data_IF_869651715700
#
_entry.id   IF_869651715700
#
_cell.length_a   1.000
_cell.length_b   1.000
_cell.length_c   1.000
_cell.angle_alpha   90.00
_cell.angle_beta   90.00
_cell.angle_gamma   90.00
#
_symmetry.space_group_name_H-M   'P 1'
#
loop_
_entity.id
_entity.type
_entity.pdbx_description
1 polymer ?
#
# COMPACT_ATOMS: atom_id res chain seq x y z
N UNK A 1 -30.11 -10.98 -4.24
CA UNK A 1 -29.61 -10.23 -3.32
C UNK A 1 -28.06 -10.48 -3.05
N UNK A 2 -28.17 -11.92 -2.90
CA UNK A 2 -26.63 -12.35 -2.72
C UNK A 2 -25.36 -11.90 -3.71
N UNK A 3 -25.90 -11.45 -4.78
CA UNK A 3 -24.45 -11.22 -5.96
C UNK A 3 -24.19 -9.53 -5.79
N UNK A 4 -24.98 -9.19 -5.07
CA UNK A 4 -25.16 -7.60 -4.84
C UNK A 4 -24.26 -7.53 -3.97
N UNK A 5 -24.46 -8.53 -2.08
CA UNK A 5 -23.40 -8.52 -1.16
C UNK A 5 -22.28 -9.14 -1.88
N UNK A 6 -21.58 -10.01 -2.69
CA UNK A 6 -20.51 -10.55 -3.00
C UNK A 6 -19.88 -9.64 -3.71
N UNK A 7 -20.40 -8.78 -4.68
CA UNK A 7 -20.11 -7.38 -5.01
C UNK A 7 -19.32 -6.20 -4.39
N UNK A 8 -20.14 -6.15 -3.27
CA UNK A 8 -19.80 -4.98 -2.01
C UNK A 8 -18.55 -5.62 -0.96
N UNK A 9 -18.65 -6.98 -0.96
CA UNK A 9 -17.10 -7.46 -0.22
C UNK A 9 -16.15 -7.68 -1.02
N UNK A 10 -16.24 -8.00 -2.46
CA UNK A 10 -15.49 -7.76 -3.25
C UNK A 10 -14.55 -6.42 -3.32
N UNK A 11 -15.08 -5.18 -3.61
CA UNK A 11 -15.19 -3.67 -3.82
C UNK A 11 -13.78 -3.11 -3.35
N UNK A 12 -14.02 -3.46 -2.05
CA UNK A 12 -12.36 -2.83 -1.49
C UNK A 12 -11.19 -3.45 -1.72
N UNK A 13 -11.33 -4.65 -2.53
CA UNK A 13 -10.12 -5.31 -2.86
C UNK A 13 -9.66 -4.90 -4.65
N UNK A 14 -10.69 -4.94 -5.30
CA UNK A 14 -10.96 -4.14 -6.55
C UNK A 14 -10.17 -2.58 -6.32
N UNK A 15 -10.67 -2.36 -5.66
CA UNK A 15 -10.14 -0.61 -5.87
C UNK A 15 -8.94 -0.39 -4.94
N UNK A 16 -8.64 -1.08 -3.88
CA UNK A 16 -7.00 -1.51 -3.27
C UNK A 16 -5.75 -2.00 -3.95
N UNK A 17 -6.28 -3.09 -4.85
CA UNK A 17 -5.15 -3.63 -5.61
C UNK A 17 -4.70 -2.45 -6.93
N UNK A 18 -5.04 -2.01 -7.79
CA UNK A 18 -4.94 -0.76 -8.69
C UNK A 18 -4.24 0.35 -8.40
N UNK A 19 -4.50 0.58 -6.93
CA UNK A 19 -3.92 1.53 -6.00
C UNK A 19 -2.69 1.06 -5.32
N UNK A 20 -2.36 -0.03 -5.14
CA UNK A 20 -1.15 -0.70 -4.60
C UNK A 20 -0.20 -1.24 -5.95
N UNK A 21 -0.70 -1.44 -7.01
CA UNK A 21 -0.16 -1.20 -8.16
C UNK A 21 0.31 0.00 -8.54
N UNK A 22 -0.05 0.80 -8.50
CA UNK A 22 -0.27 2.67 -8.87
C UNK A 22 0.95 2.66 -8.27
N UNK A 23 0.82 2.50 -7.27
CA UNK A 23 2.04 3.03 -5.72
C UNK A 23 3.41 2.48 -6.12
N UNK A 24 3.32 1.10 -6.69
CA UNK A 24 4.58 0.32 -7.22
C UNK A 24 5.12 1.04 -8.09
N UNK A 25 4.45 0.83 -9.23
CA UNK A 25 4.98 1.45 -10.30
C UNK A 25 5.54 3.24 -10.19
N UNK A 26 5.27 4.03 -9.34
CA UNK A 26 5.87 5.64 -8.84
C UNK A 26 6.85 5.01 -8.13
N UNK A 27 7.06 3.61 -7.45
CA UNK A 27 8.06 3.35 -6.85
C UNK A 27 9.23 2.72 -8.21
N UNK A 28 9.27 1.98 -9.08
CA UNK A 28 10.28 1.74 -10.14
C UNK A 28 10.28 2.47 -10.64
N UNK A 29 9.52 3.43 -11.07
CA UNK A 29 9.78 4.37 -12.20
C UNK A 29 11.17 5.34 -11.22
N UNK A 30 10.65 5.87 -10.02
CA UNK A 30 12.03 6.62 -9.67
C UNK A 30 12.70 5.50 -9.03
N UNK A 31 13.20 4.13 -9.22
CA UNK A 31 14.31 3.52 -8.98
C UNK A 31 15.11 3.68 -10.46
N UNK A 32 14.63 3.44 -11.45
CA UNK A 32 14.85 3.74 -12.51
C UNK A 32 15.43 5.10 -13.06
N UNK A 33 14.80 5.63 -12.57
CA UNK A 33 15.48 7.51 -12.62
C UNK A 33 16.92 7.80 -11.89
N UNK A 34 16.61 7.47 -10.68
CA UNK A 34 17.77 7.46 -9.26
C UNK A 34 18.05 5.71 -9.03
N UNK A 35 19.15 5.51 -9.69
CA UNK A 35 19.75 3.91 -9.36
C UNK A 35 20.22 4.40 -8.23
N UNK A 36 21.23 5.40 -7.68
CA UNK A 36 22.16 5.63 -6.74
C UNK A 36 21.79 7.33 -6.43
N UNK A 37 21.84 7.67 -5.34
CA UNK A 37 21.70 8.82 -4.69
C UNK A 37 22.94 9.58 -4.75
N UNK A 38 23.13 10.69 -5.81
CA UNK A 38 24.33 11.19 -6.36
C UNK A 38 24.37 13.10 -5.80
N UNK A 39 23.23 13.31 -5.72
CA UNK A 39 23.29 14.80 -5.47
C UNK A 39 21.54 15.09 -4.33
N UNK A 40 21.60 16.81 -4.27
CA UNK A 40 20.45 16.64 -3.61
C UNK A 40 19.31 16.95 -4.20
N UNK A 41 19.76 16.86 -5.81
CA UNK A 41 18.44 16.83 -6.44
C UNK A 41 17.25 15.53 -6.51
N UNK A 42 18.44 14.70 -6.36
CA UNK A 42 18.16 12.75 -5.72
C UNK A 42 17.11 13.07 -4.91
N UNK A 43 17.56 13.71 -4.14
CA UNK A 43 16.73 13.66 -2.82
C UNK A 43 15.62 14.68 -2.17
N UNK A 44 15.50 15.75 -3.54
CA UNK A 44 14.11 16.00 -3.38
C UNK A 44 13.42 15.21 -4.67
N UNK A 45 13.63 14.09 -5.61
CA UNK A 45 12.92 13.30 -6.15
C UNK A 45 12.20 12.43 -5.19
N UNK A 46 13.08 11.92 -3.99
CA UNK A 46 12.42 10.87 -3.17
C UNK A 46 11.60 11.68 -1.97
N UNK A 47 11.66 12.66 -1.76
CA UNK A 47 10.54 13.74 -0.79
C UNK A 47 9.64 13.58 -1.65
N UNK A 48 9.44 14.05 -3.01
CA UNK A 48 7.96 13.47 -3.62
C UNK A 48 7.87 12.48 -3.80
N UNK A 49 8.37 11.24 -3.81
CA UNK A 49 7.77 10.43 -4.40
C UNK A 49 7.23 9.76 -2.52
N UNK A 50 8.03 10.10 -1.85
CA UNK A 50 7.82 9.91 -0.13
C UNK A 50 5.97 10.67 0.01
N UNK A 51 6.09 12.18 -0.21
CA UNK A 51 5.08 12.96 0.12
C UNK A 51 3.77 12.07 -0.72
N UNK A 52 4.04 11.83 -2.34
CA UNK A 52 2.77 11.10 -3.00
C UNK A 52 2.37 10.00 -2.19
N UNK A 53 3.44 9.12 -1.77
CA UNK A 53 3.14 7.77 -1.21
C UNK A 53 2.29 8.16 -0.03
N UNK A 54 3.03 8.95 1.25
CA UNK A 54 2.60 9.28 2.63
C UNK A 54 0.64 9.64 2.14
N UNK A 55 0.69 10.89 1.39
CA UNK A 55 -0.56 11.45 1.57
C UNK A 55 -1.95 10.28 1.05
N UNK A 56 -1.70 9.85 0.40
CA UNK A 56 -2.60 8.40 -0.13
C UNK A 56 -2.37 7.28 0.84
N UNK A 57 -2.04 7.24 2.15
CA UNK A 57 -1.98 6.23 2.83
C UNK A 57 -3.39 6.85 4.46
N UNK A 58 -4.77 6.79 3.73
CA UNK A 58 -5.90 6.92 4.60
C UNK A 58 -5.69 6.01 5.64
N UNK A 59 -6.68 6.28 7.17
CA UNK A 59 -7.24 5.90 7.47
C UNK A 59 -8.53 4.80 6.85
N UNK A 60 -8.90 5.42 5.84
CA UNK A 60 -10.33 5.13 4.60
C UNK A 60 -9.67 3.04 4.55
N UNK A 61 -8.39 3.18 4.43
CA UNK A 61 -7.77 1.42 4.61
C UNK A 61 -8.78 0.92 5.55
N UNK A 62 -8.26 1.37 7.21
CA UNK A 62 -8.83 0.28 7.93
C UNK A 62 -10.51 0.25 8.06
N UNK A 63 -10.98 1.27 7.53
CA UNK A 63 -12.77 1.43 7.73
C UNK A 63 -12.73 -0.21 6.50
N UNK A 64 -12.03 0.26 4.95
CA UNK A 64 -12.13 -0.84 3.96
C UNK A 64 -12.15 -2.13 4.34
N UNK A 65 -11.38 -2.08 5.30
CA UNK A 65 -11.00 -3.88 5.58
C UNK A 65 -12.13 -4.31 6.47
N UNK A 66 -13.00 -3.82 7.19
CA UNK A 66 -13.85 -4.47 7.95
C UNK A 66 -15.07 -4.22 7.23
N UNK A 67 -15.31 -3.75 6.32
CA UNK A 67 -16.55 -3.68 5.84
C UNK A 67 -17.07 -4.74 5.05
N UNK A 68 -16.23 -5.74 3.93
CA UNK A 68 -16.62 -6.75 3.74
C UNK A 68 -16.94 -7.92 4.78
N UNK A 69 -16.28 -7.64 5.87
CA UNK A 69 -16.67 -8.82 7.07
C UNK A 69 -18.11 -8.35 7.24
N UNK A 70 -18.65 -7.16 7.58
CA UNK A 70 -19.82 -6.23 8.23
C UNK A 70 -21.26 -6.81 7.05
N UNK A 71 -20.77 -6.96 5.56
CA UNK A 71 -21.64 -7.49 4.63
C UNK A 71 -22.13 -8.94 4.44
N UNK A 72 -20.79 -10.13 4.64
CA UNK A 72 -20.69 -11.02 5.13
C UNK A 72 -22.03 -11.64 6.21
N UNK A 73 -21.63 -10.62 7.46
CA UNK A 73 -22.30 -10.94 8.56
C UNK A 73 -23.71 -11.26 8.24
N UNK A 74 -23.98 -9.38 7.11
CA UNK A 74 -25.63 -9.12 7.50
C UNK A 74 -26.59 -10.60 6.46
N UNK A 75 -25.55 -10.91 5.36
CA UNK A 75 -26.16 -12.03 4.43
C UNK A 75 -26.17 -13.14 5.03
N UNK A 76 -25.46 -13.52 6.02
CA UNK A 76 -25.37 -14.63 6.71
C UNK A 76 -26.48 -14.87 7.58
N UNK A 77 -27.49 -13.49 8.76
CA UNK A 77 -28.11 -13.44 9.09
C UNK A 77 -29.71 -13.35 8.29
N UNK A 78 -29.49 -12.96 7.56
CA UNK A 78 -30.62 -12.86 6.51
C UNK A 78 -30.79 -14.26 5.34
N UNK A 79 -29.77 -15.53 5.29
CA UNK A 79 -29.84 -16.81 4.50
C UNK A 79 -29.47 -16.71 3.04
N UNK A 80 -28.42 -15.11 3.14
CA UNK A 80 -28.52 -15.43 1.56
C UNK A 80 -26.81 -15.92 1.57
N UNK A 81 -25.97 -15.58 2.86
CA UNK A 81 -24.39 -15.62 2.51
C UNK A 81 -23.99 -17.06 3.23
N UNK A 82 -22.84 -18.10 2.99
CA UNK A 82 -22.19 -18.85 3.66
C UNK A 82 -21.13 -18.72 4.00
N UNK A 83 -20.70 -20.06 5.17
CA UNK A 83 -19.27 -19.37 5.48
C UNK A 83 -18.26 -19.75 4.68
N UNK A 84 -18.62 -20.80 3.19
CA UNK A 84 -17.84 -21.03 2.30
C UNK A 84 -17.82 -19.58 1.14
N UNK A 85 -18.98 -18.20 1.18
CA UNK A 85 -18.47 -16.74 0.60
C UNK A 85 -17.55 -16.18 1.46
N UNK A 86 -17.56 -16.73 2.55
CA UNK A 86 -16.57 -15.96 3.69
C UNK A 86 -15.15 -16.30 2.89
N UNK A 87 -14.24 -17.27 2.49
CA UNK A 87 -13.37 -18.08 2.76
C UNK A 87 -13.25 -17.82 1.13
N UNK A 88 -14.07 -17.51 0.23
CA UNK A 88 -13.80 -17.17 -1.41
C UNK A 88 -13.57 -15.76 -1.69
N UNK A 89 -14.52 -15.02 -1.00
CA UNK A 89 -14.64 -13.43 -1.40
C UNK A 89 -14.31 -12.99 -0.26
N UNK A 90 -13.59 -13.07 1.03
CA UNK A 90 -13.15 -11.93 1.48
C UNK A 90 -11.33 -12.85 1.68
N UNK A 91 -11.50 -14.17 2.65
CA UNK A 91 -10.17 -14.79 2.88
C UNK A 91 -9.53 -14.94 1.56
N UNK A 92 -9.88 -15.60 1.19
CA UNK A 92 -8.60 -16.11 -0.15
C UNK A 92 -8.50 -14.60 -1.26
N UNK A 93 -9.01 -13.86 -1.95
CA UNK A 93 -8.64 -12.46 -2.41
C UNK A 93 -7.72 -11.41 -1.15
N UNK A 94 -7.79 -11.72 0.03
CA UNK A 94 -7.00 -10.59 1.23
C UNK A 94 -5.80 -11.80 1.02
N UNK A 95 -5.48 -12.99 1.69
CA UNK A 95 -4.18 -14.19 1.12
C UNK A 95 -3.27 -13.62 0.03
N UNK A 96 -4.18 -12.76 -1.37
CA UNK A 96 -3.72 -13.36 -2.90
C UNK A 96 -2.57 -11.66 -2.90
N UNK A 97 -3.65 -10.72 -2.03
CA UNK A 97 -2.97 -9.49 -1.86
C UNK A 97 -1.93 -9.28 -0.69
N UNK A 98 -1.68 -9.94 0.31
CA UNK A 98 -1.19 -10.11 1.25
C UNK A 98 0.20 -10.82 0.39
N UNK A 99 0.20 -12.03 -0.33
CA UNK A 99 1.15 -12.69 -1.18
C UNK A 99 1.98 -11.40 -1.82
N UNK A 100 0.89 -10.82 -2.68
CA UNK A 100 1.66 -9.56 -3.34
C UNK A 100 2.31 -9.05 -2.79
N UNK A 101 1.76 -8.18 -1.87
CA UNK A 101 2.63 -7.44 -0.97
C UNK A 101 4.00 -8.13 -0.19
N UNK A 102 3.73 -8.97 0.43
CA UNK A 102 5.32 -9.99 0.29
C UNK A 102 6.08 -9.94 -0.51
N UNK A 103 5.49 -10.50 -1.63
CA UNK A 103 6.89 -10.47 -3.23
C UNK A 103 6.87 -9.14 -3.54
N UNK A 104 6.41 -8.13 -3.69
CA UNK A 104 6.80 -6.65 -3.60
C UNK A 104 7.36 -5.97 -2.51
N UNK A 105 7.39 -6.28 -1.31
CA UNK A 105 8.11 -5.44 -0.43
C UNK A 105 7.91 -4.07 -0.50
N UNK A 106 8.37 -3.26 0.60
CA UNK A 106 7.72 -2.00 0.80
C UNK A 106 8.75 -1.13 0.22
N UNK A 107 8.42 -0.29 -0.66
CA UNK A 107 9.09 0.58 -1.23
C UNK A 107 10.19 1.12 -0.08
N UNK A 108 10.12 2.30 1.22
CA UNK A 108 10.67 2.80 1.76
C UNK A 108 12.08 1.88 2.34
N UNK A 109 11.85 0.63 2.73
CA UNK A 109 12.47 -0.48 3.17
C UNK A 109 13.58 -0.43 2.07
N UNK A 110 13.25 -0.97 1.01
CA UNK A 110 14.08 -1.19 -0.50
C UNK A 110 15.36 0.24 -0.73
N UNK A 111 14.84 1.53 -0.33
CA UNK A 111 15.53 2.56 -0.62
C UNK A 111 16.75 2.97 0.24
N UNK A 112 16.07 2.51 1.61
CA UNK A 112 17.96 1.93 2.35
C UNK A 112 18.59 1.32 1.57
N UNK A 113 18.16 0.53 1.44
CA UNK A 113 19.61 -0.07 0.23
C UNK A 113 19.98 0.56 -1.02
N UNK A 114 19.70 1.30 -1.25
CA UNK A 114 20.65 2.64 -1.98
C UNK A 114 21.67 3.14 -2.34
N UNK A 115 22.92 3.00 -2.77
CA UNK A 115 23.80 3.65 -2.93
C UNK A 115 24.06 4.87 -3.00
N UNK A 116 24.57 5.94 -1.78
CA UNK A 116 24.52 6.81 -1.53
C UNK A 116 25.90 7.85 -1.72
N UNK A 117 26.49 8.95 -2.14
CA UNK A 117 27.88 9.34 -2.77
C UNK A 117 28.52 10.11 -1.49
N UNK A 118 27.45 10.43 -0.72
CA UNK A 118 28.24 11.04 0.99
C UNK A 118 27.01 10.73 1.72
N UNK A 119 27.86 10.66 3.49
CA UNK A 119 27.52 10.56 4.23
C UNK A 119 26.33 11.41 4.71
N UNK A 120 26.01 12.55 3.70
CA UNK A 120 24.89 14.17 3.98
C UNK A 120 24.03 13.24 3.30
N UNK A 121 24.06 12.81 2.08
CA UNK A 121 23.08 12.44 1.66
C UNK A 121 22.29 11.35 2.49
N UNK A 122 23.09 10.24 2.72
CA UNK A 122 22.58 8.65 3.39
C UNK A 122 21.48 9.62 4.37
N UNK A 123 22.31 10.45 5.34
CA UNK A 123 21.47 10.99 6.66
C UNK A 123 20.03 11.54 6.32
N UNK A 124 19.96 12.02 5.19
CA UNK A 124 19.12 13.05 4.04
C UNK A 124 17.82 11.22 3.93
N UNK A 125 18.05 10.81 3.22
CA UNK A 125 17.39 9.87 2.90
C UNK A 125 17.14 8.73 4.03
N UNK A 126 18.07 8.63 4.67
CA UNK A 126 17.59 7.91 6.15
C UNK A 126 16.07 8.53 6.88
N UNK A 127 16.18 10.04 6.85
CA UNK A 127 15.56 10.72 7.72
C UNK A 127 14.19 10.16 7.20
N UNK A 128 14.11 10.79 5.69
CA UNK A 128 12.92 11.19 4.98
C UNK A 128 12.28 9.35 5.07
N UNK A 129 12.77 8.24 4.91
CA UNK A 129 12.70 7.05 4.57
C UNK A 129 11.70 6.77 6.12
N UNK A 130 12.60 7.20 7.40
CA UNK A 130 12.12 7.02 8.59
C UNK A 130 10.38 7.66 9.12
N UNK A 131 10.62 8.60 8.28
CA UNK A 131 9.34 9.97 8.35
C UNK A 131 8.11 8.90 6.97
N UNK A 132 8.74 8.51 6.22
CA UNK A 132 7.69 7.68 5.66
C UNK A 132 7.35 6.62 6.25
N UNK A 133 7.85 5.56 7.00
CA UNK A 133 7.37 4.04 7.66
C UNK A 133 6.57 5.03 8.61
N UNK A 134 6.55 5.57 9.77
CA UNK A 134 6.49 5.84 11.25
C UNK A 134 5.16 7.17 11.03
N UNK A 135 5.22 8.48 10.07
CA UNK A 135 4.59 9.19 10.04
C UNK A 135 3.44 9.11 9.28
N UNK A 136 2.38 10.02 9.73
CA UNK A 136 0.90 10.43 8.16
C UNK A 136 1.52 11.16 7.45
N UNK A 137 2.67 11.88 8.15
CA UNK A 137 2.75 13.40 6.60
C UNK A 137 4.18 13.42 7.29
N UNK A 138 4.64 14.13 5.86
CA UNK A 138 5.93 15.21 5.85
C UNK A 138 6.34 15.85 6.68
N UNK A 139 7.41 15.65 7.77
CA UNK A 139 7.89 16.38 8.07
C UNK A 139 9.43 17.17 8.09
N UNK A 140 9.92 16.95 6.95
CA UNK A 140 11.36 17.40 6.00
C UNK A 140 11.73 18.99 6.10
#
# INVERSE_FOLDING_TARGET
>A
MREIMIALMLAPIVLVMPYLMYLHAQYLKFKNEVPRFRNEADIQKLKILAARQMRGTPTGLKIVNYFPFLIWLTGMVMGDLFWLDLLLYIVLPYLVMLAFCIVIGSPPVKIQEFEVADQNLESQRDHIVHVWIHETHPDW
#
